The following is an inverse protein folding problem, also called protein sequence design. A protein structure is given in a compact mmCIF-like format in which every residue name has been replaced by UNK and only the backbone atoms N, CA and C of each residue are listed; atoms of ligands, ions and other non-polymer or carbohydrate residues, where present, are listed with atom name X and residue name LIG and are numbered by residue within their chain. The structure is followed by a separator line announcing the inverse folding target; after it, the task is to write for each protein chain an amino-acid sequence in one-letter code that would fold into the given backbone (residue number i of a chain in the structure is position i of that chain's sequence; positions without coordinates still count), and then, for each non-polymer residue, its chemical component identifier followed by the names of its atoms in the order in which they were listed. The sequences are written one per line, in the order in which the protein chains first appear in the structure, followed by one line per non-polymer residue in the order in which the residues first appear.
data_IF_299582432526
#
_entry.id   IF_299582432526
#
_cell.length_a   1.000
_cell.length_b   1.000
_cell.length_c   1.000
_cell.angle_alpha   90.00
_cell.angle_beta   90.00
_cell.angle_gamma   90.00
#
_symmetry.space_group_name_H-M   'P 1'
#
loop_
_entity.id
_entity.type
_entity.pdbx_description
1 polymer ?
#
# COMPACT_ATOMS: atom_id res chain seq x y z
N UNK A 1 65.96 -18.43 -80.45
CA UNK A 1 64.86 -16.96 -79.78
C UNK A 1 62.96 -17.89 -79.64
N UNK A 2 63.34 -17.94 -77.88
CA UNK A 2 61.98 -18.86 -77.85
C UNK A 2 60.85 -17.76 -77.09
N UNK A 3 59.84 -18.04 -77.84
CA UNK A 3 58.38 -17.36 -77.95
C UNK A 3 57.39 -18.09 -76.65
N UNK A 4 57.81 -17.64 -75.53
CA UNK A 4 57.20 -18.27 -73.96
C UNK A 4 55.21 -17.76 -74.57
N UNK A 5 54.86 -18.46 -74.43
CA UNK A 5 53.13 -18.65 -74.57
C UNK A 5 52.47 -17.65 -73.74
N UNK A 6 52.29 -16.49 -73.98
CA UNK A 6 51.31 -15.34 -72.97
C UNK A 6 49.88 -16.03 -72.63
N UNK A 7 48.78 -16.69 -73.29
CA UNK A 7 47.77 -17.20 -72.39
C UNK A 7 47.83 -17.99 -71.53
N UNK A 8 49.08 -18.70 -71.04
CA UNK A 8 48.48 -19.54 -69.66
C UNK A 8 48.76 -18.53 -68.38
N UNK A 9 49.44 -17.51 -68.63
CA UNK A 9 50.15 -16.19 -67.63
C UNK A 9 48.88 -15.49 -67.52
N UNK A 10 48.33 -15.19 -68.43
CA UNK A 10 46.99 -14.46 -68.70
C UNK A 10 45.51 -15.11 -67.55
N UNK A 11 45.26 -16.30 -68.19
CA UNK A 11 44.61 -17.75 -67.59
C UNK A 11 44.62 -17.46 -65.96
N UNK A 12 45.92 -17.84 -65.54
CA UNK A 12 46.38 -18.28 -64.15
C UNK A 12 46.33 -16.96 -63.48
N UNK A 13 46.13 -15.88 -63.79
CA UNK A 13 46.11 -14.36 -63.17
C UNK A 13 44.03 -14.38 -62.98
N UNK A 14 43.58 -14.77 -64.35
CA UNK A 14 42.45 -14.61 -64.01
C UNK A 14 41.89 -15.62 -63.09
N UNK A 15 42.05 -16.98 -63.24
CA UNK A 15 41.84 -17.91 -62.04
C UNK A 15 42.40 -17.48 -60.45
N UNK A 16 43.13 -16.60 -60.50
CA UNK A 16 43.96 -16.26 -59.17
C UNK A 16 42.50 -15.19 -58.64
N UNK A 17 42.34 -14.46 -59.66
CA UNK A 17 40.92 -12.97 -58.81
C UNK A 17 39.29 -13.71 -58.99
N UNK A 18 39.21 -15.23 -59.66
CA UNK A 18 37.77 -15.44 -59.46
C UNK A 18 37.97 -16.36 -58.28
N UNK A 19 38.81 -16.33 -57.89
CA UNK A 19 39.07 -17.10 -56.38
C UNK A 19 39.39 -16.27 -55.33
N UNK A 20 39.89 -14.93 -55.28
CA UNK A 20 39.59 -13.86 -54.38
C UNK A 20 38.82 -13.86 -54.08
N UNK A 21 37.73 -13.35 -55.61
CA UNK A 21 36.59 -12.56 -55.54
C UNK A 21 35.75 -13.35 -54.75
N UNK A 22 35.92 -14.83 -54.82
CA UNK A 22 34.76 -16.07 -54.30
C UNK A 22 35.44 -15.71 -52.65
N UNK A 23 36.24 -15.76 -52.23
CA UNK A 23 36.67 -15.82 -50.89
C UNK A 23 35.95 -14.76 -50.26
N UNK A 24 36.35 -13.18 -50.87
CA UNK A 24 35.93 -12.27 -50.40
C UNK A 24 34.52 -11.94 -50.30
N UNK A 25 33.51 -12.86 -50.85
CA UNK A 25 31.92 -12.93 -50.70
C UNK A 25 31.90 -13.49 -49.81
N UNK A 26 32.48 -14.78 -49.39
CA UNK A 26 32.15 -16.00 -48.44
C UNK A 26 32.66 -15.00 -47.09
N UNK A 27 33.40 -14.17 -47.14
CA UNK A 27 34.12 -12.89 -46.13
C UNK A 27 31.97 -12.23 -46.21
N UNK A 28 32.01 -12.27 -46.61
CA UNK A 28 30.76 -10.86 -46.57
C UNK A 28 29.27 -11.57 -45.74
N UNK A 29 29.23 -12.74 -46.96
CA UNK A 29 28.30 -13.39 -46.43
C UNK A 29 28.13 -14.34 -44.75
N UNK A 30 29.68 -14.37 -44.46
CA UNK A 30 29.76 -15.06 -43.02
C UNK A 30 29.57 -13.71 -41.93
N UNK A 31 30.09 -12.52 -42.28
CA UNK A 31 29.71 -11.18 -41.67
C UNK A 31 28.32 -10.94 -41.50
N UNK A 32 27.32 -11.05 -42.30
CA UNK A 32 26.07 -10.63 -42.31
C UNK A 32 25.53 -11.91 -41.81
N UNK A 33 25.99 -13.09 -41.68
CA UNK A 33 25.49 -14.46 -41.12
C UNK A 33 25.62 -14.17 -39.13
N UNK A 34 26.76 -13.74 -39.17
CA UNK A 34 27.18 -13.48 -37.52
C UNK A 34 26.25 -12.61 -37.10
N UNK A 35 26.06 -11.46 -37.93
CA UNK A 35 25.35 -10.19 -37.67
C UNK A 35 23.83 -9.90 -37.43
N UNK A 36 23.44 -11.39 -38.25
CA UNK A 36 22.27 -12.12 -38.36
C UNK A 36 21.97 -12.80 -37.17
N UNK A 37 22.78 -13.37 -36.82
CA UNK A 37 23.04 -14.44 -35.63
C UNK A 37 23.01 -13.84 -33.85
N UNK A 38 23.47 -12.31 -34.32
CA UNK A 38 23.87 -11.92 -33.50
C UNK A 38 25.20 -12.11 -32.37
N UNK A 39 25.91 -13.13 -33.52
CA UNK A 39 27.39 -13.43 -32.75
C UNK A 39 28.47 -12.69 -32.45
N UNK A 40 29.25 -13.13 -31.94
CA UNK A 40 30.17 -11.91 -31.86
C UNK A 40 31.60 -12.02 -33.26
N UNK A 41 31.35 -11.00 -33.72
CA UNK A 41 32.54 -10.77 -35.15
C UNK A 41 33.93 -10.26 -34.86
N UNK A 42 34.34 -11.39 -34.89
CA UNK A 42 35.84 -11.09 -34.86
C UNK A 42 36.10 -12.14 -35.75
N UNK A 43 38.04 -11.44 -36.28
CA UNK A 43 38.75 -12.52 -37.25
C UNK A 43 38.82 -13.58 -37.62
N UNK A 44 38.44 -14.42 -36.25
CA UNK A 44 38.61 -15.86 -35.66
C UNK A 44 37.35 -16.27 -36.29
N UNK A 45 36.21 -16.10 -35.84
CA UNK A 45 34.61 -16.09 -36.24
C UNK A 45 34.60 -16.57 -37.98
N UNK A 46 35.06 -14.78 -38.36
CA UNK A 46 34.87 -14.63 -39.46
C UNK A 46 35.65 -15.94 -40.33
N UNK A 47 36.91 -16.09 -40.50
CA UNK A 47 38.04 -17.05 -40.97
C UNK A 47 37.03 -18.47 -40.82
N UNK A 48 36.96 -18.71 -39.92
CA UNK A 48 36.39 -20.08 -39.18
C UNK A 48 35.20 -20.32 -40.74
N UNK A 49 33.86 -19.22 -40.42
CA UNK A 49 32.84 -19.65 -40.91
C UNK A 49 32.69 -19.63 -42.49
N UNK A 50 33.46 -18.59 -42.71
CA UNK A 50 33.85 -18.32 -44.56
C UNK A 50 34.72 -19.12 -45.11
N UNK A 51 35.74 -19.81 -44.49
CA UNK A 51 36.33 -21.26 -44.85
C UNK A 51 37.85 -20.32 -45.49
N UNK A 52 37.99 -19.59 -44.95
CA UNK A 52 39.22 -18.69 -45.35
C UNK A 52 40.62 -18.74 -44.57
N UNK A 53 41.48 -18.56 -44.78
CA UNK A 53 42.56 -18.76 -43.91
C UNK A 53 42.96 -17.17 -42.94
N UNK A 54 42.97 -17.03 -41.71
CA UNK A 54 43.44 -15.90 -41.07
C UNK A 54 45.03 -15.01 -41.36
N UNK A 55 45.40 -15.24 -42.44
CA UNK A 55 46.44 -14.69 -43.14
C UNK A 55 46.13 -14.23 -44.29
N UNK A 56 44.91 -15.02 -45.24
CA UNK A 56 43.98 -14.17 -46.47
C UNK A 56 43.46 -12.92 -45.44
N UNK A 57 42.32 -12.34 -44.69
CA UNK A 57 42.05 -11.54 -44.11
C UNK A 57 42.74 -10.61 -43.86
N UNK A 58 43.80 -10.85 -43.10
CA UNK A 58 45.21 -9.88 -43.06
C UNK A 58 45.71 -9.59 -44.10
N UNK A 59 45.88 -9.96 -45.10
CA UNK A 59 46.81 -10.02 -46.39
C UNK A 59 45.95 -9.15 -46.91
N UNK A 60 44.25 -9.36 -47.35
CA UNK A 60 43.53 -8.29 -47.99
C UNK A 60 43.20 -7.15 -47.46
N UNK A 61 42.98 -6.31 -48.04
CA UNK A 61 43.25 -4.71 -47.19
C UNK A 61 41.21 -4.82 -47.51
N UNK A 62 40.49 -5.41 -48.39
CA UNK A 62 38.86 -4.91 -48.36
C UNK A 62 38.27 -6.11 -47.29
N UNK A 63 38.61 -7.67 -47.15
CA UNK A 63 38.31 -8.14 -46.01
C UNK A 63 38.65 -7.39 -44.89
N UNK A 64 39.87 -6.85 -44.38
CA UNK A 64 40.13 -6.52 -43.55
C UNK A 64 39.15 -5.14 -42.71
N UNK A 65 38.67 -3.80 -43.71
CA UNK A 65 38.08 -3.14 -43.78
C UNK A 65 36.41 -3.72 -43.48
N UNK A 66 36.04 -5.11 -44.05
CA UNK A 66 34.68 -5.46 -43.71
C UNK A 66 34.94 -5.53 -42.46
N UNK A 67 35.57 -6.39 -42.10
CA UNK A 67 35.73 -7.08 -40.90
C UNK A 67 35.77 -5.70 -39.58
N UNK A 68 36.41 -4.66 -40.18
CA UNK A 68 36.66 -3.71 -39.02
C UNK A 68 35.31 -2.46 -39.00
N UNK A 69 34.67 -2.85 -40.03
CA UNK A 69 33.50 -2.45 -40.37
C UNK A 69 32.31 -2.71 -39.40
N UNK A 70 32.48 -4.16 -39.34
CA UNK A 70 31.27 -4.87 -39.09
C UNK A 70 31.63 -5.39 -37.13
N UNK A 71 32.73 -4.86 -36.92
CA UNK A 71 33.15 -4.81 -35.50
C UNK A 71 32.77 -3.67 -34.87
N UNK A 72 33.20 -2.42 -35.67
CA UNK A 72 32.41 -1.06 -34.74
C UNK A 72 30.78 -1.15 -34.97
N UNK A 73 30.57 -1.22 -35.82
CA UNK A 73 28.58 -1.18 -35.86
C UNK A 73 28.26 -2.31 -35.00
N UNK A 74 29.23 -3.45 -34.34
CA UNK A 74 28.61 -4.79 -33.49
C UNK A 74 28.96 -3.76 -32.19
N UNK A 75 29.69 -3.30 -32.25
CA UNK A 75 30.57 -2.36 -30.86
C UNK A 75 29.40 -0.90 -30.66
N UNK A 76 29.11 -0.04 -31.46
CA UNK A 76 27.86 0.70 -31.64
C UNK A 76 25.98 0.41 -31.01
N UNK A 77 25.80 -0.93 -31.35
CA UNK A 77 25.09 -1.27 -31.47
C UNK A 77 25.12 -1.79 -30.08
N UNK A 78 25.79 -2.76 -29.21
CA UNK A 78 26.32 -2.58 -27.95
C UNK A 78 25.99 -1.90 -27.11
N UNK A 79 26.68 -0.29 -27.08
CA UNK A 79 26.79 0.57 -26.58
C UNK A 79 25.27 1.40 -26.76
N UNK A 80 24.58 1.72 -27.43
CA UNK A 80 23.16 1.74 -27.93
C UNK A 80 22.23 0.75 -27.34
N UNK A 81 22.73 -0.26 -27.09
CA UNK A 81 21.82 -1.36 -26.46
C UNK A 81 21.91 -0.76 -25.02
N UNK A 82 22.99 -0.36 -24.11
CA UNK A 82 23.36 -0.56 -22.96
C UNK A 82 22.94 1.01 -22.27
N UNK A 83 23.15 2.20 -23.20
CA UNK A 83 22.67 3.19 -22.94
C UNK A 83 20.72 3.29 -23.03
N UNK A 84 19.99 2.89 -23.14
CA UNK A 84 18.78 2.74 -23.36
C UNK A 84 18.22 1.67 -22.44
N UNK A 85 19.17 0.40 -22.13
CA UNK A 85 19.07 0.04 -21.03
C UNK A 85 18.76 0.68 -19.66
N UNK A 86 20.05 1.65 -19.24
CA UNK A 86 20.27 2.29 -18.47
C UNK A 86 19.51 3.74 -18.17
N UNK A 87 18.67 4.07 -19.71
CA UNK A 87 17.65 5.54 -19.60
C UNK A 87 15.94 5.02 -19.13
N UNK A 88 15.94 3.37 -19.59
CA UNK A 88 14.82 2.76 -18.89
C UNK A 88 15.07 2.48 -17.30
N UNK A 89 16.10 1.74 -16.94
CA UNK A 89 16.42 2.49 -14.76
C UNK A 89 15.89 3.45 -14.39
N UNK A 90 17.04 4.44 -15.28
CA UNK A 90 16.38 5.90 -14.78
C UNK A 90 15.25 6.08 -15.08
N UNK A 91 14.93 5.91 -15.82
CA UNK A 91 13.22 6.30 -15.57
C UNK A 91 12.13 5.42 -14.51
N UNK A 92 12.56 4.02 -14.58
CA UNK A 92 12.03 3.19 -13.71
C UNK A 92 12.20 3.83 -12.28
N UNK A 93 13.44 4.52 -11.75
CA UNK A 93 13.83 5.37 -10.47
C UNK A 93 13.42 6.61 -10.56
N UNK A 94 13.53 7.31 -11.21
CA UNK A 94 12.82 8.69 -11.00
C UNK A 94 11.18 8.79 -10.44
N UNK A 95 10.58 7.87 -11.23
CA UNK A 95 9.03 7.00 -10.95
C UNK A 95 8.83 7.06 -9.71
N UNK A 96 9.77 5.64 -9.23
CA UNK A 96 9.65 5.37 -8.04
C UNK A 96 10.04 6.66 -6.56
N UNK A 97 11.08 7.40 -7.24
CA UNK A 97 11.37 8.17 -5.96
C UNK A 97 9.96 9.61 -6.07
N UNK A 98 9.37 10.09 -7.44
CA UNK A 98 8.14 10.87 -7.47
C UNK A 98 7.22 10.23 -6.18
N UNK A 99 6.73 8.81 -6.61
CA UNK A 99 5.71 8.17 -6.23
C UNK A 99 6.24 8.03 -4.84
N UNK A 100 7.24 7.87 -4.01
CA UNK A 100 7.72 7.98 -2.60
C UNK A 100 7.58 9.00 -2.52
N UNK A 101 7.70 10.19 -3.07
CA UNK A 101 7.63 12.00 -2.33
C UNK A 101 5.75 12.12 -2.03
N UNK A 102 5.30 11.83 -3.33
CA UNK A 102 4.26 11.71 -3.35
C UNK A 102 3.28 10.93 -2.24
N UNK A 103 3.75 10.05 -1.35
CA UNK A 103 2.92 9.21 -0.82
C UNK A 103 3.58 9.72 0.58
N UNK A 104 5.15 10.36 0.56
CA UNK A 104 5.05 11.12 1.86
C UNK A 104 4.90 12.33 2.29
N UNK A 105 4.28 12.99 1.43
CA UNK A 105 3.68 14.52 1.47
C UNK A 105 2.34 13.70 1.92
N UNK A 106 1.25 12.98 1.72
CA UNK A 106 0.14 12.08 1.37
C UNK A 106 0.06 11.83 3.44
N UNK A 107 0.82 10.88 3.48
CA UNK A 107 1.43 10.43 4.90
C UNK A 107 1.30 11.82 6.21
N UNK A 108 2.47 13.07 5.29
CA UNK A 108 2.27 14.28 6.21
C UNK A 108 1.35 15.12 6.77
N UNK A 109 0.71 15.51 5.75
CA UNK A 109 -0.78 15.99 5.31
C UNK A 109 -2.00 15.26 6.59
N UNK A 110 -1.98 13.70 6.60
CA UNK A 110 -2.48 12.91 7.33
C UNK A 110 -2.03 13.16 8.81
N UNK A 111 -1.08 13.27 9.13
CA UNK A 111 -0.59 13.14 10.30
C UNK A 111 -0.67 14.74 10.59
N UNK A 112 -1.06 15.88 9.53
CA UNK A 112 -1.26 17.25 10.56
C UNK A 112 -3.07 17.04 10.77
N UNK A 113 -4.15 16.70 9.79
CA UNK A 113 -5.18 16.32 10.16
C UNK A 113 -5.38 16.11 11.65
N UNK A 114 -4.68 14.62 11.96
CA UNK A 114 -4.52 13.97 12.90
C UNK A 114 -4.49 14.37 14.33
N UNK A 115 -3.47 15.58 14.33
CA UNK A 115 -3.34 16.44 15.29
C UNK A 115 -4.07 17.25 15.56
N UNK A 116 -4.70 18.05 14.81
CA UNK A 116 -5.62 18.97 14.67
C UNK A 116 -6.54 18.36 15.07
N UNK A 117 -7.26 16.93 14.76
CA UNK A 117 -8.23 16.23 14.94
C UNK A 117 -8.04 16.72 16.79
N UNK A 118 -6.85 15.64 17.23
CA UNK A 118 -6.41 15.53 18.37
C UNK A 118 -6.81 16.46 19.56
N UNK A 119 -6.26 17.95 19.04
CA UNK A 119 -6.25 18.99 19.72
C UNK A 119 -7.27 19.66 19.74
N UNK A 120 -8.58 19.52 19.07
CA UNK A 120 -10.29 19.85 18.94
C UNK A 120 -10.45 18.90 20.00
N UNK A 121 -10.12 17.57 20.04
CA UNK A 121 -10.82 16.48 21.13
C UNK A 121 -10.54 16.67 22.29
N UNK A 122 -9.07 17.24 22.68
CA UNK A 122 -8.40 17.44 24.03
C UNK A 122 -8.54 18.53 24.49
N UNK A 123 -9.39 19.84 23.94
CA UNK A 123 -9.89 20.75 23.94
C UNK A 123 -11.49 20.87 24.51
N UNK A 124 -12.39 20.19 24.08
CA UNK A 124 -13.51 19.33 24.51
C UNK A 124 -13.75 18.45 25.73
N UNK A 125 -12.66 17.62 25.86
CA UNK A 125 -12.07 16.91 27.46
C UNK A 125 -12.12 17.83 27.80
N UNK A 126 -10.68 19.12 27.92
CA UNK A 126 -10.63 19.96 29.02
C UNK A 126 -12.13 20.64 29.42
N UNK A 127 -13.29 21.23 28.11
CA UNK A 127 -13.89 22.03 28.76
C UNK A 127 -15.26 21.20 29.11
N UNK A 128 -15.19 19.64 29.19
CA UNK A 128 -16.54 18.89 30.00
C UNK A 128 -15.55 18.73 31.39
N UNK A 129 -14.73 19.10 31.58
CA UNK A 129 -13.63 18.31 33.11
C UNK A 129 -14.02 19.89 33.54
N UNK A 130 -14.08 20.74 33.15
CA UNK A 130 -13.79 21.99 33.37
C UNK A 130 -15.21 22.55 34.08
N UNK A 131 -16.43 21.78 33.47
CA UNK A 131 -17.61 21.86 33.70
C UNK A 131 -18.29 21.33 35.06
N UNK A 132 -17.32 19.59 35.44
CA UNK A 132 -17.36 18.92 35.84
C UNK A 132 -16.64 19.24 37.31
N UNK A 133 -16.58 20.50 37.58
CA UNK A 133 -15.71 20.85 39.06
C UNK A 133 -15.85 19.50 40.14
N UNK A 134 -14.47 19.16 40.99
CA UNK A 134 -14.61 18.39 41.68
C UNK A 134 -15.65 18.77 42.90
N UNK A 135 -16.08 20.41 43.49
CA UNK A 135 -16.86 20.72 43.67
C UNK A 135 -18.72 20.83 43.59
N UNK A 136 -18.91 20.73 42.12
CA UNK A 136 -20.32 20.22 41.73
C UNK A 136 -19.86 18.86 41.77
N UNK A 137 -19.35 18.04 41.54
CA UNK A 137 -19.56 16.68 41.83
C UNK A 137 -19.39 16.00 43.24
N UNK A 138 -18.75 17.07 44.09
CA UNK A 138 -19.32 16.58 45.75
C UNK A 138 -20.45 16.78 45.75
N UNK A 139 -20.93 18.67 45.43
CA UNK A 139 -22.23 18.94 45.69
C UNK A 139 -23.09 17.84 45.45
N UNK A 140 -23.40 17.38 43.96
CA UNK A 140 -24.37 16.75 43.40
C UNK A 140 -24.71 14.83 44.88
N UNK A 141 -23.46 14.47 44.90
CA UNK A 141 -22.90 13.64 45.56
C UNK A 141 -23.89 14.28 46.91
N UNK A 142 -23.52 15.16 47.40
CA UNK A 142 -24.39 15.12 49.10
C UNK A 142 -25.82 15.74 48.57
N UNK A 143 -26.35 15.90 47.87
CA UNK A 143 -27.56 16.21 47.32
C UNK A 143 -28.14 15.28 47.24
N UNK A 144 -27.55 14.30 46.13
CA UNK A 144 -28.34 13.10 46.09
C UNK A 144 -28.26 11.88 47.36
N UNK A 145 -26.86 12.03 48.41
CA UNK A 145 -27.48 10.68 49.62
C UNK A 145 -28.24 11.95 50.48
N UNK A 146 -28.74 13.23 50.60
CA UNK A 146 -29.75 13.62 51.41
C UNK A 146 -31.43 13.45 50.54
N UNK A 147 -31.52 13.83 49.23
CA UNK A 147 -32.47 13.29 48.71
C UNK A 147 -33.11 11.79 49.11
N UNK A 148 -32.00 10.63 48.81
CA UNK A 148 -31.84 9.25 49.42
C UNK A 148 -32.33 9.03 51.10
N UNK A 149 -31.88 9.98 51.75
CA UNK A 149 -32.48 10.02 52.97
C UNK A 149 -33.64 10.32 53.29
N UNK A 150 -34.06 11.33 52.20
CA UNK A 150 -35.34 12.13 52.56
C UNK A 150 -36.82 11.13 52.00
N UNK A 151 -36.44 10.54 51.31
CA UNK A 151 -37.23 9.62 50.36
C UNK A 151 -37.34 8.30 51.42
N UNK A 152 -36.48 7.79 51.97
CA UNK A 152 -36.55 6.29 53.04
C UNK A 152 -37.71 6.96 54.53
N UNK A 153 -37.10 8.59 54.78
CA UNK A 153 -37.76 9.08 56.07
C UNK A 153 -39.56 8.84 55.53
N UNK A 154 -39.52 9.27 54.09
CA UNK A 154 -40.73 10.07 53.64
C UNK A 154 -41.57 8.69 53.43
N UNK A 155 -41.25 7.28 52.88
CA UNK A 155 -41.37 6.20 52.84
C UNK A 155 -41.71 5.74 54.03
N UNK A 156 -41.15 5.21 55.27
CA UNK A 156 -41.43 5.45 56.73
C UNK A 156 -42.05 5.74 57.80
N UNK A 157 -42.36 6.93 57.51
CA UNK A 157 -43.77 7.88 57.73
C UNK A 157 -45.37 8.08 57.26
N UNK A 158 -45.22 7.44 55.97
CA UNK A 158 -46.23 6.94 55.02
C UNK A 158 -46.82 6.16 55.26
N UNK A 159 -45.71 4.50 55.46
CA UNK A 159 -46.08 3.14 56.82
C UNK A 159 -46.57 3.62 57.64
N UNK A 160 -46.34 4.53 58.78
CA UNK A 160 -46.28 4.65 60.12
C UNK A 160 -48.35 5.38 60.52
N UNK A 161 -48.24 6.06 59.17
CA UNK A 161 -49.59 6.85 59.17
C UNK A 161 -50.69 6.04 58.42
N UNK A 162 -50.22 5.15 57.25
CA UNK A 162 -51.06 4.41 57.15
C UNK A 162 -51.47 3.05 58.02
N UNK A 163 -50.81 2.82 59.08
CA UNK A 163 -50.78 2.12 59.94
C UNK A 163 -51.55 2.49 61.13
N UNK A 164 -51.35 3.58 61.51
CA UNK A 164 -52.41 5.01 62.71
C UNK A 164 -53.70 4.84 61.75
N UNK A 165 -54.03 5.19 60.52
CA UNK A 165 -55.33 5.12 59.86
C UNK A 165 -56.41 4.12 60.11
N UNK A 166 -55.22 2.05 59.57
CA UNK A 166 -55.94 1.64 59.73
C UNK A 166 -56.28 1.20 61.16
N UNK A 167 -55.71 1.47 62.35
CA UNK A 167 -56.03 1.66 63.51
C UNK A 167 -57.01 2.10 63.78
N UNK A 168 -57.67 3.79 63.72
CA UNK A 168 -58.41 4.59 63.95
C UNK A 168 -59.43 3.91 63.12
N UNK A 169 -59.38 3.23 62.01
CA UNK A 169 -60.47 2.83 61.20
C UNK A 169 -60.64 1.26 61.76
N UNK A 170 -60.39 1.13 62.65
CA UNK A 170 -60.63 -0.09 63.14
C UNK A 170 -61.04 -0.30 64.72
N UNK A 171 -60.96 1.02 65.02
CA UNK A 171 -61.37 1.58 66.55
C UNK A 171 -62.48 1.87 66.45
N UNK A 172 -63.19 2.91 65.03
CA UNK A 172 -64.24 3.32 64.62
C UNK A 172 -65.07 2.14 64.58
N UNK A 173 -64.85 0.87 64.14
CA UNK A 173 -65.75 0.13 63.56
C UNK A 173 -65.78 -0.68 64.45
N UNK A 174 -65.26 -0.85 65.93
CA UNK A 174 -65.64 -1.33 67.06
C UNK A 174 -66.39 -0.98 67.67
N UNK A 175 -66.53 0.39 67.73
CA UNK A 175 -67.07 1.61 68.50
C UNK A 175 -68.86 1.53 67.98
N UNK A 176 -68.24 1.81 66.88
CA UNK A 176 -69.82 1.35 65.69
C UNK A 176 -70.75 0.06 66.31
N UNK A 177 -69.90 -0.95 66.68
CA UNK A 177 -70.57 -2.13 66.87
C UNK A 177 -71.35 -2.23 68.05
N UNK A 178 -70.36 -1.92 69.31
CA UNK A 178 -70.43 -1.42 70.62
C UNK A 178 -71.90 -0.98 70.43
N UNK A 179 -71.66 0.60 70.45
CA UNK A 179 -72.93 1.38 70.08
C UNK A 179 -74.33 0.35 69.93
N UNK A 180 -74.11 -0.03 68.44
CA UNK A 180 -74.71 -1.13 67.93
C UNK A 180 -76.01 -1.97 69.29
N UNK A 181 -74.91 -2.49 69.79
CA UNK A 181 -75.00 -3.40 70.61
C UNK A 181 -75.86 -3.34 71.74
N UNK A 182 -75.26 -1.85 72.29
CA UNK A 182 -75.99 -0.94 73.40
C UNK A 182 -77.26 -0.80 73.38
N UNK A 183 -77.56 -0.15 71.96
CA UNK A 183 -78.80 0.47 71.54
C UNK A 183 -79.79 -0.63 71.17
N UNK A 184 -79.27 -1.87 70.72
CA UNK A 184 -80.34 -3.33 70.81
C UNK A 184 -80.66 -3.25 72.13
N UNK A 185 -79.98 -3.43 72.95
CA UNK A 185 -80.24 -3.26 74.82
C UNK A 185 -81.37 -3.04 75.16
N UNK A 186 -81.52 -1.48 74.81
CA UNK A 186 -82.00 -0.63 75.06
C UNK A 186 -83.56 -0.71 74.44
N UNK A 187 -83.88 -1.28 73.15
CA UNK A 187 -84.62 -1.37 72.31
C UNK A 187 -85.29 -2.70 72.77
N UNK A 188 -84.77 -3.94 73.57
CA UNK A 188 -85.38 -4.86 73.72
C UNK A 188 -86.34 -4.29 75.48
N UNK A 189 -87.74 -4.54 74.88
CA UNK A 189 -88.65 -4.27 76.12
C UNK A 189 -88.46 -5.39 77.24
N UNK A 190 -88.64 -4.62 78.10
CA UNK A 190 -88.58 -5.23 79.89
C UNK A 190 -89.58 -6.50 79.82
N UNK A 191 -89.38 -7.46 79.62
CA UNK A 191 -90.34 -8.72 79.50
C UNK A 191 -90.26 -8.65 80.93
N UNK A 192 -91.86 -8.43 81.80
CA UNK A 192 -91.80 -8.80 83.12
C UNK A 192 -92.06 -10.48 83.46
#
# INVERSE_FOLDING_TARGET
MNTVPEPRTAAALAARRSRTDAALLRVHESIARLQREKAQVSVSAVARRADVSRTFLYDNSEARAAIAAAMAEAGDRRTRMLTAQDDEREATWRERALNAEDALKAAQAEILTQRTRIGELLGQIRDLQAEWTEEAIQRITTENTTLKQRVRQLTADNRTLDERLKAARSNLRFQDRRVADLEARIAEPSSG
#
